data_IF_530583728015
#
_entry.id   IF_530583728015
#
_cell.length_a   1.000
_cell.length_b   1.000
_cell.length_c   1.000
_cell.angle_alpha   90.00
_cell.angle_beta   90.00
_cell.angle_gamma   90.00
#
_symmetry.space_group_name_H-M   'P 1'
#
loop_
_entity.id
_entity.type
_entity.pdbx_description
1 polymer ?
#
# COMPACT_ATOMS: atom_id res chain seq x y z
N UNK A 1 32.82 -15.23 3.87
CA UNK A 1 31.41 -13.94 4.11
C UNK A 1 30.76 -13.51 3.01
N UNK A 2 29.37 -14.33 3.24
CA UNK A 2 28.56 -14.36 2.08
C UNK A 2 27.78 -13.09 1.95
N UNK A 3 27.89 -12.12 1.21
CA UNK A 3 27.50 -10.55 0.73
C UNK A 3 26.11 -11.30 1.04
N UNK A 4 25.18 -11.05 1.18
CA UNK A 4 23.33 -10.84 0.73
C UNK A 4 23.04 -9.94 0.49
N UNK A 5 23.16 -9.89 -0.73
CA UNK A 5 21.98 -9.29 -1.63
C UNK A 5 20.58 -9.58 -1.67
N UNK A 6 20.02 -8.53 -0.52
CA UNK A 6 19.07 -8.87 -0.46
C UNK A 6 18.33 -8.11 -1.61
N UNK A 7 17.58 -9.28 -2.59
CA UNK A 7 16.83 -8.89 -3.71
C UNK A 7 15.67 -7.77 -3.31
N UNK A 8 15.91 -6.84 -3.69
CA UNK A 8 14.70 -5.07 -3.39
C UNK A 8 13.81 -5.88 -4.00
N UNK A 9 12.46 -6.21 -3.56
CA UNK A 9 10.86 -6.28 -3.97
C UNK A 9 10.83 -5.43 -5.32
N UNK A 10 10.24 -5.68 -6.35
CA UNK A 10 9.81 -4.13 -6.90
C UNK A 10 8.83 -3.77 -6.48
N UNK A 11 8.44 -2.61 -6.59
CA UNK A 11 7.68 -1.32 -6.38
C UNK A 11 5.87 -1.74 -5.80
N UNK A 12 5.82 -2.82 -6.88
CA UNK A 12 4.64 -3.75 -7.51
C UNK A 12 4.00 -4.77 -7.00
N UNK A 13 5.29 -5.25 -6.21
CA UNK A 13 5.45 -6.84 -5.61
C UNK A 13 5.09 -5.91 -3.85
N UNK A 14 6.06 -5.16 -3.69
CA UNK A 14 6.01 -4.68 -2.47
C UNK A 14 4.94 -3.62 -2.15
N UNK A 15 3.71 -3.01 -3.08
CA UNK A 15 2.48 -3.26 -2.73
C UNK A 15 1.18 -3.65 -3.06
N UNK A 16 1.64 -4.65 -3.75
CA UNK A 16 0.39 -5.85 -3.45
C UNK A 16 0.73 -6.66 -2.25
N UNK A 17 1.83 -6.76 -1.99
CA UNK A 17 2.00 -7.50 -0.57
C UNK A 17 1.30 -6.68 0.80
N UNK A 18 1.44 -5.01 0.97
CA UNK A 18 1.45 -4.36 1.90
C UNK A 18 0.08 -4.07 1.77
N UNK A 19 -0.80 -3.51 0.82
CA UNK A 19 -1.99 -3.07 0.43
C UNK A 19 -2.99 -4.37 0.88
N UNK A 20 -2.65 -5.60 0.20
CA UNK A 20 -3.32 -6.85 1.39
C UNK A 20 -3.51 -6.93 2.52
N UNK A 21 -1.99 -6.72 3.11
CA UNK A 21 -2.17 -6.70 4.63
C UNK A 21 -2.68 -5.82 5.29
N UNK A 22 -3.15 -4.20 4.68
CA UNK A 22 -3.96 -3.76 5.45
C UNK A 22 -5.33 -3.67 5.06
N UNK A 23 -5.73 -4.35 4.22
CA UNK A 23 -7.64 -4.48 3.94
C UNK A 23 -7.83 -5.71 4.21
N UNK A 24 -7.19 -6.76 3.88
CA UNK A 24 -7.63 -8.27 4.40
C UNK A 24 -6.90 -8.71 5.94
N UNK A 25 -6.40 -7.74 6.33
CA UNK A 25 -6.05 -8.05 8.00
C UNK A 25 -7.88 -8.53 8.95
N UNK A 26 -7.60 -9.82 10.02
CA UNK A 26 -8.57 -10.53 10.12
C UNK A 26 -8.97 -9.19 10.58
N UNK A 27 -8.43 -8.24 11.94
CA UNK A 27 -8.76 -7.36 12.95
C UNK A 27 -8.45 -5.64 12.44
N UNK A 28 -9.48 -4.84 13.07
CA UNK A 28 -8.98 -3.83 12.79
C UNK A 28 -7.48 -3.29 13.54
N UNK A 29 -7.06 -4.16 14.76
CA UNK A 29 -5.20 -3.42 15.15
C UNK A 29 -4.82 -4.26 13.76
N UNK A 30 -4.83 -5.36 13.75
CA UNK A 30 -4.12 -6.15 12.46
C UNK A 30 -3.66 -5.08 11.49
N UNK A 31 -4.60 -4.54 10.69
CA UNK A 31 -4.95 -3.79 9.91
C UNK A 31 -4.38 -2.55 10.17
N UNK A 32 -4.58 -1.86 11.32
CA UNK A 32 -3.70 -0.62 11.81
C UNK A 32 -2.04 -0.59 11.94
N UNK A 33 -1.91 -1.99 12.55
CA UNK A 33 -0.19 -1.89 12.66
C UNK A 33 0.45 -2.27 10.65
N UNK A 34 -0.34 -2.87 10.26
CA UNK A 34 -0.22 -2.79 8.72
C UNK A 34 -0.12 -1.57 8.00
N UNK A 35 -0.89 -0.78 8.35
CA UNK A 35 -0.85 0.63 7.92
C UNK A 35 0.53 1.36 8.46
N UNK A 36 0.15 1.19 9.81
CA UNK A 36 2.11 1.88 10.31
C UNK A 36 3.04 0.91 9.82
N UNK A 37 3.13 -0.35 9.78
CA UNK A 37 4.64 -1.15 8.79
C UNK A 37 4.75 -0.44 7.25
N UNK A 38 3.81 0.00 6.61
CA UNK A 38 3.24 0.55 5.09
C UNK A 38 3.48 1.71 5.11
N UNK A 39 3.69 2.74 5.85
CA UNK A 39 3.56 4.13 6.52
C UNK A 39 4.61 5.07 6.58
N UNK A 40 5.82 5.94 6.25
CA UNK A 40 6.06 6.48 7.35
C UNK A 40 5.62 6.84 8.07
N UNK A 41 5.93 7.17 9.40
CA UNK A 41 5.33 8.38 10.06
C UNK A 41 5.38 9.70 9.98
N UNK A 42 6.17 10.17 9.08
CA UNK A 42 6.32 11.62 8.05
C UNK A 42 6.10 11.87 6.74
N UNK A 43 4.95 11.62 6.75
CA UNK A 43 4.45 11.16 4.87
C UNK A 43 4.27 12.65 4.64
N UNK A 44 4.71 13.17 3.59
CA UNK A 44 3.81 14.07 2.48
C UNK A 44 2.92 13.71 2.09
N UNK A 45 1.24 13.79 1.84
CA UNK A 45 0.26 12.86 1.24
C UNK A 45 -0.35 13.80 0.93
N UNK A 46 -1.54 13.79 -0.44
CA UNK A 46 -2.20 14.72 -0.59
C UNK A 46 -3.22 13.67 -1.00
N UNK A 47 -4.74 13.42 -0.97
CA UNK A 47 -6.24 13.51 -1.52
C UNK A 47 -7.05 14.26 -1.92
N UNK A 48 -7.19 14.83 -3.14
CA UNK A 48 -7.86 15.73 -3.90
C UNK A 48 -6.95 16.78 -3.64
N UNK A 49 -6.11 17.05 -3.73
CA UNK A 49 -5.16 18.22 -3.35
C UNK A 49 -5.16 18.85 -1.88
N UNK A 50 -5.98 18.31 -1.04
CA UNK A 50 -5.86 18.28 0.59
C UNK A 50 -4.49 17.56 1.24
N UNK A 51 -3.64 18.11 2.01
CA UNK A 51 -3.02 17.07 2.80
C UNK A 51 -3.71 16.46 3.74
N UNK A 52 -3.19 14.83 4.05
CA UNK A 52 -3.49 13.88 4.98
C UNK A 52 -2.57 13.59 5.52
N UNK A 53 -2.87 13.36 6.89
CA UNK A 53 -1.96 12.43 8.07
C UNK A 53 -2.15 11.14 8.12
N UNK A 54 -0.87 10.75 8.43
CA UNK A 54 -1.17 8.60 8.88
C UNK A 54 -2.76 8.55 9.49
N UNK A 55 -2.90 9.30 10.16
CA UNK A 55 -4.07 9.14 11.19
C UNK A 55 -5.31 9.34 10.42
N UNK A 56 -5.27 10.31 9.33
CA UNK A 56 -6.49 10.21 8.52
C UNK A 56 -6.93 8.93 7.05
N UNK A 57 -5.36 8.60 7.03
CA UNK A 57 -5.37 7.33 6.41
C UNK A 57 -5.75 5.96 7.84
N UNK A 58 -5.43 5.68 8.73
CA UNK A 58 -6.02 5.26 9.22
C UNK A 58 -7.61 4.77 9.56
N UNK A 59 -7.96 6.36 9.85
CA UNK A 59 -9.19 6.44 9.79
C UNK A 59 -10.29 5.84 8.37
N UNK A 60 -9.38 6.46 7.57
CA UNK A 60 -10.05 5.86 5.66
C UNK A 60 -10.38 4.62 5.84
N UNK A 61 -9.42 3.79 6.23
CA UNK A 61 -8.55 1.92 6.19
C UNK A 61 -10.16 1.66 6.96
N UNK A 62 -10.37 1.94 8.18
CA UNK A 62 -11.39 1.66 9.38
C UNK A 62 -12.97 1.87 8.61
N UNK A 63 -12.80 3.43 8.81
CA UNK A 63 -14.15 3.46 7.48
C UNK A 63 -14.35 2.40 6.19
N UNK A 64 -13.55 2.22 5.69
CA UNK A 64 -14.18 1.22 4.29
C UNK A 64 -13.76 -0.18 4.84
N UNK A 65 -13.29 -0.66 5.90
CA UNK A 65 -13.83 -1.88 6.72
C UNK A 65 -14.93 -2.08 7.49
N UNK A 66 -14.90 -1.15 8.37
CA UNK A 66 -16.38 -1.17 8.87
C UNK A 66 -17.47 -1.39 8.00
N UNK A 67 -17.64 -1.36 6.66
CA UNK A 67 -19.18 -1.22 5.72
C UNK A 67 -18.86 -3.28 5.49
N UNK A 68 -17.69 -4.18 5.70
CA UNK A 68 -17.89 -5.41 5.53
C UNK A 68 -17.86 -6.30 6.75
N UNK A 69 -18.24 -7.39 6.43
CA UNK A 69 -18.75 -8.22 7.47
C UNK A 69 -17.23 -8.31 7.99
N UNK A 70 -16.92 -9.35 9.64
CA UNK A 70 -15.91 -9.47 10.44
C UNK A 70 -14.98 -9.91 9.90
N UNK A 71 -14.74 -10.72 8.90
CA UNK A 71 -14.16 -11.75 7.91
C UNK A 71 -13.27 -10.95 6.77
N UNK A 72 -13.11 -9.57 6.98
CA UNK A 72 -11.83 -8.93 6.21
C UNK A 72 -12.49 -8.52 5.23
N UNK A 73 -11.64 -7.65 4.21
CA UNK A 73 -12.05 -7.22 2.78
C UNK A 73 -10.90 -8.07 2.05
N UNK A 74 -11.15 -8.03 0.68
CA UNK A 74 -10.23 -9.35 -0.29
C UNK A 74 -10.07 -7.99 -1.02
N UNK A 75 -8.77 -7.91 -1.60
CA UNK A 75 -8.08 -7.02 -2.07
C UNK A 75 -7.94 -7.75 -3.75
N UNK A 76 -8.72 -7.13 -4.91
CA UNK A 76 -8.45 -7.49 -6.67
C UNK A 76 -7.73 -6.33 -7.05
N UNK A 77 -6.32 -7.32 -7.56
CA UNK A 77 -5.83 -6.53 -8.52
C UNK A 77 -6.35 -6.59 -9.76
N UNK A 78 -6.76 -5.71 -10.31
CA UNK A 78 -7.17 -5.13 -11.60
C UNK A 78 -6.09 -5.19 -12.77
N UNK A 79 -5.23 -4.53 -12.67
CA UNK A 79 -3.83 -3.99 -13.69
C UNK A 79 -3.27 -3.35 -12.91
N UNK A 80 -1.76 -3.59 -12.86
CA UNK A 80 -0.18 -3.28 -12.47
C UNK A 80 0.26 -2.79 -13.52
N UNK A 81 0.91 -1.65 -13.15
CA UNK A 81 2.17 -1.17 -14.57
C UNK A 81 3.38 -0.69 -14.04
N UNK A 82 4.36 -1.48 -14.25
CA UNK A 82 5.66 -0.63 -13.44
C UNK A 82 6.60 0.16 -14.33
N UNK A 83 6.81 0.88 -14.21
CA UNK A 83 7.90 1.65 -14.98
C UNK A 83 8.96 1.23 -15.76
N UNK A 84 9.27 0.92 -16.72
CA UNK A 84 10.49 0.77 -17.54
C UNK A 84 11.46 0.87 -16.14
N UNK A 85 12.74 0.30 -16.06
CA UNK A 85 13.54 0.14 -15.38
C UNK A 85 14.67 1.23 -16.17
N UNK A 86 14.63 2.42 -15.81
CA UNK A 86 15.63 3.10 -16.75
C UNK A 86 16.80 2.82 -15.90
N UNK A 87 17.92 2.14 -16.98
CA UNK A 87 19.40 2.13 -15.97
C UNK A 87 19.87 3.29 -15.60
N UNK A 88 19.87 4.74 -15.95
CA UNK A 88 20.05 6.06 -15.54
C UNK A 88 19.63 6.53 -14.22
N UNK A 89 18.59 5.51 -13.64
CA UNK A 89 17.65 5.79 -12.72
C UNK A 89 18.88 5.00 -11.43
N UNK A 90 19.77 4.36 -11.12
CA UNK A 90 20.18 3.78 -10.16
C UNK A 90 20.89 5.11 -9.09
N UNK A 91 20.91 6.31 -9.40
CA UNK A 91 21.46 7.47 -8.69
C UNK A 91 20.65 8.22 -7.82
N UNK A 92 19.31 8.22 -8.25
CA UNK A 92 18.58 8.81 -8.74
C UNK A 92 16.42 7.99 -7.26
N UNK A 93 17.42 8.39 -6.11
CA UNK A 93 16.17 7.77 -4.90
C UNK A 93 14.94 8.15 -4.97
N UNK A 94 14.82 9.38 -5.57
CA UNK A 94 13.71 10.25 -5.53
C UNK A 94 12.45 10.19 -6.18
N UNK A 95 12.55 9.60 -7.39
CA UNK A 95 11.41 9.87 -8.73
C UNK A 95 11.01 8.58 -9.16
N UNK A 96 10.86 7.41 -8.37
CA UNK A 96 9.67 6.22 -8.96
C UNK A 96 8.45 6.92 -9.08
N UNK A 97 8.04 7.24 -10.37
CA UNK A 97 6.43 7.18 -10.50
C UNK A 97 5.84 6.11 -10.88
N UNK A 98 5.25 5.24 -9.60
CA UNK A 98 3.82 4.37 -10.34
C UNK A 98 2.79 5.38 -10.29
N UNK A 99 2.18 4.50 -11.56
CA UNK A 99 0.72 5.26 -11.24
C UNK A 99 -0.23 3.67 -11.29
N UNK A 100 -0.38 3.22 -10.02
CA UNK A 100 -1.15 2.36 -9.64
C UNK A 100 -2.63 2.54 -9.54
N UNK A 101 -3.14 2.13 -10.62
CA UNK A 101 -4.77 1.97 -10.33
C UNK A 101 -5.15 0.93 -9.19
N UNK A 102 -5.47 1.35 -8.26
CA UNK A 102 -5.97 0.52 -7.49
C UNK A 102 -7.90 0.60 -7.30
N UNK A 103 -8.21 -0.54 -7.49
CA UNK A 103 -9.46 -0.53 -6.80
C UNK A 103 -9.93 -1.46 -6.11
N UNK A 104 -10.38 -1.11 -4.81
CA UNK A 104 -10.78 -1.74 -3.70
C UNK A 104 -12.13 -2.07 -4.30
N UNK A 105 -12.84 -3.51 -3.87
CA UNK A 105 -13.86 -3.97 -4.57
C UNK A 105 -14.42 -5.14 -3.33
N UNK A 106 -15.08 -4.16 -2.04
CA UNK A 106 -15.90 -5.17 -0.55
C UNK A 106 -16.66 -5.82 -1.83
N UNK A 107 -17.01 -7.19 -1.93
CA UNK A 107 -18.06 -8.35 -2.09
C UNK A 107 -18.44 -8.49 -0.51
N UNK A 108 -19.62 -8.09 -0.23
CA UNK A 108 -20.37 -9.04 0.78
C UNK A 108 -20.88 -10.43 -0.11
N UNK A 109 -20.30 -11.80 0.67
CA UNK A 109 -20.79 -12.86 0.24
C UNK A 109 -21.15 -13.85 0.95
#
# INVERSE_FOLDING_TARGET
MGSHTARLTSLTQWSKEHIQRIFESPTDHASMQAVDEAFAHDLDATVNGKKITLEDIKQSVLSIRSGSDRSGLRVQWHQTVEAPTDPTNEFSKDRLAVHTQLKASGSIV
#
